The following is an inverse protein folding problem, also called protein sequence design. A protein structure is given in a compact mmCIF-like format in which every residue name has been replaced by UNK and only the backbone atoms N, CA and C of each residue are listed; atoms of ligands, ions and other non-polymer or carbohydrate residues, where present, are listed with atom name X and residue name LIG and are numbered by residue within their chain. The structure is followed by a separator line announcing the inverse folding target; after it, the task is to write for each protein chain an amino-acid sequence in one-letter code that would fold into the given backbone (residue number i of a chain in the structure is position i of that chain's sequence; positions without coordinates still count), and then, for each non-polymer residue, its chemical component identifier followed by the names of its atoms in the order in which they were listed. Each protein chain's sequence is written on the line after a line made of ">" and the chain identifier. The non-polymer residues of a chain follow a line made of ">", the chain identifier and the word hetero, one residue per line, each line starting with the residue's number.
data_IF_264353631508
#
_entry.id   IF_264353631508
#
_cell.length_a   1.000
_cell.length_b   1.000
_cell.length_c   1.000
_cell.angle_alpha   90.00
_cell.angle_beta   90.00
_cell.angle_gamma   90.00
#
_symmetry.space_group_name_H-M   'P 1'
#
loop_
_entity.id
_entity.type
_entity.pdbx_description
1 polymer ?
#
# COMPACT_ATOMS: atom_id res chain seq x y z
N UNK A 1 6.43 -1.55 11.22
CA UNK A 1 8.07 -2.01 11.05
C UNK A 1 8.57 -1.57 10.07
N UNK A 2 7.84 -2.26 8.54
CA UNK A 2 7.96 -1.81 7.13
C UNK A 2 8.82 -0.29 7.25
N UNK A 3 7.50 0.63 7.36
CA UNK A 3 7.55 2.08 7.12
C UNK A 3 8.75 3.00 7.42
N UNK A 4 9.35 1.84 8.89
CA UNK A 4 10.15 2.95 9.29
C UNK A 4 11.35 2.41 9.02
N UNK A 5 11.63 1.27 8.36
CA UNK A 5 13.28 1.35 7.54
C UNK A 5 13.29 1.43 6.57
N UNK A 6 11.94 2.01 5.82
CA UNK A 6 12.21 2.94 3.71
C UNK A 6 12.91 4.15 4.42
N UNK A 7 12.47 4.71 5.73
CA UNK A 7 13.10 6.14 6.48
C UNK A 7 14.22 5.72 7.22
N UNK A 8 15.03 5.09 7.88
CA UNK A 8 16.05 4.26 8.59
C UNK A 8 17.24 4.31 7.50
N UNK A 9 16.85 3.33 6.63
CA UNK A 9 17.81 2.92 5.68
C UNK A 9 18.49 4.22 4.54
N UNK A 10 17.86 4.67 3.67
CA UNK A 10 18.37 5.70 3.33
C UNK A 10 18.86 7.12 4.49
N UNK A 11 18.21 7.35 5.50
CA UNK A 11 19.10 8.56 6.24
C UNK A 11 20.22 8.38 6.65
N UNK A 12 20.15 6.73 7.33
CA UNK A 12 21.58 6.66 8.01
C UNK A 12 22.78 6.41 7.14
N UNK A 13 22.63 5.96 5.45
CA UNK A 13 23.63 5.99 4.53
C UNK A 13 24.03 7.31 4.04
N UNK A 14 23.14 8.11 4.39
CA UNK A 14 23.77 9.20 3.99
C UNK A 14 24.13 10.34 4.80
N UNK A 15 24.33 9.44 6.17
CA UNK A 15 25.25 10.13 7.07
C UNK A 15 24.16 10.87 8.37
N UNK A 16 22.48 11.29 8.01
CA UNK A 16 22.38 11.59 8.85
C UNK A 16 21.64 10.86 10.23
N UNK A 17 21.23 11.65 11.44
CA UNK A 17 21.27 10.74 12.39
C UNK A 17 19.59 10.61 12.15
N UNK A 18 19.12 9.86 13.17
CA UNK A 18 17.30 10.08 12.73
C UNK A 18 16.47 9.82 14.08
N UNK A 19 15.48 10.49 14.70
CA UNK A 19 14.58 10.56 15.33
C UNK A 19 13.04 9.52 14.92
N UNK A 20 12.96 8.32 15.40
CA UNK A 20 11.77 7.96 15.12
C UNK A 20 10.84 8.00 16.49
N UNK A 21 9.20 8.24 15.46
CA UNK A 21 8.12 8.51 16.58
C UNK A 21 7.38 7.48 16.06
N UNK A 22 7.24 6.45 16.46
CA UNK A 22 5.68 5.24 15.76
C UNK A 22 5.22 5.71 16.30
N UNK A 23 3.76 5.02 15.16
CA UNK A 23 2.46 5.06 16.12
C UNK A 23 2.34 4.51 17.32
N UNK A 24 1.41 5.19 17.91
CA UNK A 24 1.08 5.02 19.51
C UNK A 24 0.64 3.48 19.61
N UNK A 25 0.08 3.11 18.78
CA UNK A 25 -0.96 1.48 18.59
C UNK A 25 -0.07 1.00 17.99
N UNK A 26 0.98 1.05 17.61
CA UNK A 26 1.79 0.06 17.15
C UNK A 26 3.17 0.16 17.64
N UNK A 27 3.36 0.34 18.61
CA UNK A 27 4.68 0.89 19.02
C UNK A 27 5.79 -0.19 19.42
N UNK A 28 5.79 -1.31 19.77
CA UNK A 28 6.42 -2.22 20.26
C UNK A 28 7.44 -3.08 19.47
N UNK A 29 7.13 -2.78 17.86
CA UNK A 29 8.22 -3.55 17.12
C UNK A 29 9.41 -2.46 16.72
N UNK A 30 8.68 -0.68 16.43
CA UNK A 30 9.99 -0.20 16.52
C UNK A 30 11.03 0.24 18.01
N UNK A 31 10.28 -0.18 18.87
CA UNK A 31 10.92 -0.26 19.87
C UNK A 31 11.87 -0.92 20.62
N UNK A 32 11.54 -2.48 19.66
CA UNK A 32 11.99 -3.56 20.14
C UNK A 32 13.75 -3.34 18.93
N UNK A 33 12.71 -2.72 17.75
CA UNK A 33 14.06 -2.28 16.82
C UNK A 33 14.96 -1.53 17.66
N UNK A 34 14.49 -0.24 18.03
CA UNK A 34 15.45 0.66 18.56
C UNK A 34 16.63 -0.14 19.61
N UNK A 35 15.82 -1.27 20.33
CA UNK A 35 17.00 -1.79 21.32
C UNK A 35 18.31 -2.62 20.29
N UNK A 36 17.61 -2.86 19.25
CA UNK A 36 18.91 -4.13 18.76
C UNK A 36 19.78 -3.21 17.82
N UNK A 37 19.58 -1.49 17.30
CA UNK A 37 19.59 -0.63 16.73
C UNK A 37 21.21 -0.27 17.35
N UNK A 38 20.85 -0.25 18.89
CA UNK A 38 21.59 0.16 19.74
C UNK A 38 22.75 -0.55 20.10
N UNK A 39 22.64 -2.14 19.57
CA UNK A 39 24.20 -2.60 19.67
C UNK A 39 25.27 -2.49 18.49
N UNK A 40 24.67 -1.86 17.73
CA UNK A 40 25.26 -1.84 16.43
C UNK A 40 25.78 -0.32 15.96
N UNK A 41 24.54 0.91 16.63
CA UNK A 41 25.09 2.08 16.04
C UNK A 41 25.73 2.77 16.82
N UNK A 42 26.32 4.03 16.67
CA UNK A 42 26.84 4.76 17.84
C UNK A 42 25.49 5.95 18.67
N UNK A 43 26.33 6.08 20.12
CA UNK A 43 25.06 6.68 20.83
C UNK A 43 24.40 7.84 19.85
N UNK A 44 23.18 8.09 19.65
CA UNK A 44 22.40 9.63 19.31
C UNK A 44 22.50 9.41 18.00
N UNK A 45 23.16 8.35 17.42
CA UNK A 45 22.57 7.85 15.56
C UNK A 45 21.41 7.79 15.47
N UNK A 46 20.31 7.33 15.65
CA UNK A 46 19.31 6.52 16.06
C UNK A 46 18.44 6.44 17.61
N UNK A 47 17.48 7.10 17.24
CA UNK A 47 16.64 6.95 18.76
C UNK A 47 15.44 6.80 18.37
N UNK A 48 14.93 6.28 19.24
CA UNK A 48 13.21 5.53 19.32
C UNK A 48 12.45 6.37 20.32
N UNK A 49 11.40 7.39 19.86
CA UNK A 49 10.47 7.72 21.11
C UNK A 49 9.05 8.17 20.97
N UNK A 50 8.64 6.86 21.92
CA UNK A 50 7.50 6.48 21.77
C UNK A 50 6.90 7.78 22.77
N UNK A 51 5.60 8.09 21.70
CA UNK A 51 4.37 9.01 22.69
C UNK A 51 3.28 8.96 22.05
N UNK A 52 2.23 10.01 22.74
CA UNK A 52 1.08 10.07 22.46
C UNK A 52 1.32 10.94 21.23
N UNK A 53 0.19 11.82 20.22
CA UNK A 53 0.02 12.56 19.42
C UNK A 53 0.59 13.91 19.79
N UNK A 54 0.93 14.32 21.40
CA UNK A 54 1.33 15.48 21.59
C UNK A 54 3.04 16.09 21.29
N UNK A 55 3.60 14.43 21.04
CA UNK A 55 5.21 14.58 20.74
C UNK A 55 5.45 15.10 19.11
N UNK A 56 3.93 14.64 18.37
CA UNK A 56 4.19 15.13 16.82
C UNK A 56 4.46 16.40 16.93
N UNK A 57 3.53 17.41 16.91
CA UNK A 57 4.01 19.32 16.94
C UNK A 57 5.28 19.23 17.66
N UNK A 58 5.71 19.13 19.00
CA UNK A 58 7.20 19.14 19.06
C UNK A 58 8.38 18.76 18.45
N UNK A 59 8.30 17.69 18.19
CA UNK A 59 9.18 16.78 16.65
C UNK A 59 9.32 18.11 15.67
N UNK A 60 7.97 18.43 15.04
CA UNK A 60 7.54 19.26 13.86
C UNK A 60 8.25 20.59 13.83
N UNK A 61 7.92 21.16 15.11
CA UNK A 61 9.11 22.37 14.88
C UNK A 61 10.06 22.85 15.43
N UNK A 62 10.51 21.83 16.17
CA UNK A 62 12.18 21.58 16.44
C UNK A 62 13.35 22.35 15.57
N UNK A 63 13.73 23.26 16.27
CA UNK A 63 14.90 24.05 15.14
C UNK A 63 15.51 23.01 14.92
N UNK A 64 16.49 22.05 15.78
CA UNK A 64 17.35 21.37 15.13
C UNK A 64 17.02 20.30 14.40
N UNK A 65 15.66 19.85 13.88
CA UNK A 65 15.34 18.67 12.77
C UNK A 65 15.17 19.72 11.35
N UNK A 66 16.34 19.43 11.04
CA UNK A 66 16.46 19.48 9.75
C UNK A 66 15.39 19.12 8.57
N UNK A 67 14.86 17.77 8.69
CA UNK A 67 13.84 17.18 7.51
C UNK A 67 12.60 16.37 8.29
N UNK A 68 11.74 16.50 7.95
CA UNK A 68 10.34 15.63 8.36
C UNK A 68 10.00 14.75 7.43
N UNK A 69 9.91 13.39 7.79
CA UNK A 69 9.32 12.22 6.71
C UNK A 69 8.24 11.37 7.87
N UNK A 70 7.13 11.65 6.97
CA UNK A 70 6.17 11.39 7.61
C UNK A 70 5.06 10.65 6.73
N UNK A 71 4.29 9.43 7.06
CA UNK A 71 3.97 8.44 6.64
C UNK A 71 2.21 8.04 7.85
N UNK A 72 0.91 8.51 6.96
CA UNK A 72 -0.20 8.89 7.70
C UNK A 72 -1.44 9.22 7.12
N UNK A 73 -2.42 9.92 7.95
CA UNK A 73 -3.32 10.47 7.50
C UNK A 73 -3.27 11.52 6.47
N UNK A 74 -3.94 12.31 5.33
CA UNK A 74 -4.26 13.58 4.68
C UNK A 74 -4.55 14.37 5.98
N UNK A 75 -5.36 14.16 6.67
CA UNK A 75 -6.08 14.82 7.91
C UNK A 75 -4.56 15.64 8.63
N UNK A 76 -3.99 14.14 9.23
CA UNK A 76 -2.52 14.92 10.31
C UNK A 76 -1.05 15.02 9.10
N UNK A 77 -0.98 15.08 8.04
CA UNK A 77 -0.18 15.01 6.96
C UNK A 77 -0.37 17.45 6.77
N UNK A 78 -1.48 17.46 6.87
CA UNK A 78 -2.38 19.27 7.02
C UNK A 78 -1.02 19.60 7.88
N UNK A 79 -1.57 19.11 9.02
CA UNK A 79 -0.77 19.50 10.79
C UNK A 79 0.77 19.31 10.84
N UNK A 80 1.10 18.14 10.27
CA UNK A 80 2.69 18.37 10.04
C UNK A 80 3.31 19.58 9.16
N UNK A 81 2.58 19.98 8.13
CA UNK A 81 3.21 20.65 7.08
C UNK A 81 2.91 22.52 7.90
N UNK A 82 1.69 22.39 8.29
CA UNK A 82 1.72 23.27 9.15
C UNK A 82 2.48 23.86 10.59
N UNK A 83 2.96 22.78 11.23
CA UNK A 83 3.91 22.89 12.13
C UNK A 83 5.41 22.76 11.87
N UNK A 84 5.73 22.21 10.43
CA UNK A 84 6.79 22.52 9.89
C UNK A 84 7.20 24.19 9.62
N UNK A 85 5.92 24.78 9.25
CA UNK A 85 6.89 25.88 8.47
C UNK A 85 7.52 26.77 8.89
N UNK A 86 7.37 27.14 10.35
CA UNK A 86 7.92 28.05 10.97
C UNK A 86 9.37 27.87 11.09
N UNK A 87 9.72 26.88 10.69
CA UNK A 87 11.48 26.64 10.37
C UNK A 87 11.86 26.19 8.76
N UNK A 88 10.89 26.49 8.21
CA UNK A 88 11.16 25.94 6.51
C UNK A 88 11.73 24.67 6.17
N UNK A 89 11.62 23.62 7.33
CA UNK A 89 12.19 22.62 7.07
C UNK A 89 11.36 21.49 5.99
N UNK A 90 12.56 20.99 5.11
CA UNK A 90 12.02 20.10 4.34
C UNK A 90 10.87 19.24 4.86
N UNK A 91 10.22 18.81 4.26
CA UNK A 91 8.92 17.73 4.80
C UNK A 91 8.66 16.84 3.64
N UNK A 92 8.61 15.45 3.81
CA UNK A 92 8.38 14.21 2.72
C UNK A 92 7.00 13.64 3.17
N UNK A 93 6.05 13.58 2.90
CA UNK A 93 4.30 13.23 3.15
C UNK A 93 4.19 12.06 2.55
N UNK A 94 3.95 11.10 2.74
CA UNK A 94 3.62 9.62 2.22
C UNK A 94 1.72 9.34 3.14
N UNK A 95 0.76 9.35 2.29
CA UNK A 95 -0.58 9.90 2.99
C UNK A 95 -1.43 8.93 2.39
N UNK A 96 -2.90 8.96 3.20
CA UNK A 96 -3.89 7.84 2.52
C UNK A 96 -3.64 7.88 0.58
N UNK A 97 -4.15 6.48 0.74
CA UNK A 97 -4.76 6.39 -1.18
C UNK A 97 -6.12 5.47 -1.07
N UNK A 98 -7.38 6.33 -1.91
CA UNK A 98 -8.26 5.86 -2.35
C UNK A 98 -7.67 4.63 -3.71
N UNK A 99 -7.43 4.24 -3.80
CA UNK A 99 -6.57 3.99 -4.85
C UNK A 99 -7.49 2.73 -6.05
N UNK A 100 -7.69 2.80 -7.18
CA UNK A 100 -8.37 2.30 -8.19
C UNK A 100 -7.73 0.90 -8.71
N UNK A 101 -8.30 0.38 -9.00
CA UNK A 101 -7.71 -1.07 -9.83
C UNK A 101 -8.67 -1.43 -11.25
N UNK A 102 -8.39 -1.18 -11.91
CA UNK A 102 -9.07 -1.40 -13.39
C UNK A 102 -8.84 -2.71 -14.38
N UNK A 103 -9.57 -3.60 -14.52
CA UNK A 103 -9.35 -4.53 -15.52
C UNK A 103 -10.10 -4.91 -16.48
N UNK A 104 -9.13 -4.55 -17.51
CA UNK A 104 -9.28 -4.23 -18.91
C UNK A 104 -10.08 -5.71 -19.23
N UNK A 105 -10.90 -5.70 -20.54
CA UNK A 105 -11.41 -6.26 -21.10
C UNK A 105 -11.05 -7.94 -21.98
N UNK A 106 -9.88 -7.50 -21.72
CA UNK A 106 -8.41 -8.59 -22.27
C UNK A 106 -7.79 -9.22 -21.20
N UNK A 107 -8.08 -8.65 -19.99
CA UNK A 107 -7.22 -9.28 -18.98
C UNK A 107 -7.57 -10.39 -18.57
N UNK A 108 -6.77 -11.71 -18.49
CA UNK A 108 -6.75 -12.93 -18.21
C UNK A 108 -7.32 -12.88 -16.37
N UNK A 109 -8.96 -11.95 -15.85
CA UNK A 109 -9.13 -12.02 -14.88
C UNK A 109 -9.24 -13.14 -14.12
N UNK A 110 -9.62 -13.87 -14.43
CA UNK A 110 -10.09 -15.40 -13.32
C UNK A 110 -8.94 -15.77 -12.78
N UNK A 111 -7.56 -15.46 -13.63
CA UNK A 111 -6.33 -15.95 -13.13
C UNK A 111 -5.50 -14.83 -12.20
N UNK A 112 -6.32 -13.75 -11.93
CA UNK A 112 -6.00 -12.33 -11.28
C UNK A 112 -6.54 -12.36 -9.71
N UNK A 113 -7.84 -13.19 -10.15
CA UNK A 113 -8.38 -12.64 -8.37
C UNK A 113 -7.58 -13.07 -7.19
N UNK A 114 -6.67 -14.04 -7.21
CA UNK A 114 -6.00 -13.92 -5.88
C UNK A 114 -5.47 -12.31 -5.83
N UNK A 115 -5.29 -12.12 -6.32
CA UNK A 115 -3.86 -10.85 -6.35
C UNK A 115 -4.87 -9.81 -6.50
N UNK A 116 -5.50 -9.22 -7.00
CA UNK A 116 -6.72 -8.40 -6.73
C UNK A 116 -7.34 -8.30 -5.22
N UNK A 117 -7.97 -9.73 -4.97
CA UNK A 117 -8.04 -10.29 -3.38
C UNK A 117 -7.17 -9.34 -2.51
N UNK A 118 -6.20 -10.23 -2.49
CA UNK A 118 -4.87 -9.42 -1.40
C UNK A 118 -4.71 -8.23 -1.59
N UNK A 119 -4.93 -7.41 -2.55
CA UNK A 119 -4.67 -6.37 -2.98
C UNK A 119 -5.32 -5.30 -2.21
N UNK A 120 -6.97 -5.77 -2.39
CA UNK A 120 -7.61 -5.17 -1.31
C UNK A 120 -7.93 -5.55 -0.14
N UNK A 121 -7.85 -6.61 0.06
CA UNK A 121 -7.84 -7.42 2.17
C UNK A 121 -6.89 -7.31 2.68
N UNK A 122 -5.48 -7.63 1.79
CA UNK A 122 -4.69 -7.81 2.43
C UNK A 122 -4.42 -6.85 4.07
N UNK A 123 -3.75 -7.55 4.87
CA UNK A 123 -3.40 -6.87 6.27
C UNK A 123 -4.78 -5.95 6.52
N UNK A 124 -6.42 -6.98 6.40
CA UNK A 124 -7.62 -6.52 6.77
C UNK A 124 -7.89 -4.80 5.95
N UNK A 125 -7.32 -4.60 4.64
CA UNK A 125 -7.51 -3.38 4.00
C UNK A 125 -6.86 -2.21 4.41
N UNK A 126 -6.04 -2.71 5.33
CA UNK A 126 -4.63 -1.28 5.80
C UNK A 126 -3.59 -1.44 5.16
N UNK A 127 -3.78 -0.96 4.11
CA UNK A 127 -2.48 -0.75 3.24
C UNK A 127 -2.51 0.51 2.36
N UNK A 128 -2.04 1.57 2.37
CA UNK A 128 -1.96 3.08 1.34
C UNK A 128 -1.45 2.67 0.20
N UNK A 129 -1.21 1.74 -0.35
CA UNK A 129 -1.07 1.34 -1.96
C UNK A 129 -1.97 0.37 -1.94
N UNK A 130 -3.30 -0.05 -1.49
CA UNK A 130 -3.58 -1.14 -1.37
C UNK A 130 -4.88 -0.52 -2.30
N UNK A 131 -5.63 -2.09 -3.25
CA UNK A 131 -6.74 -1.83 -3.76
C UNK A 131 -7.99 -1.38 -2.84
N UNK A 132 -8.59 -0.17 -3.29
CA UNK A 132 -9.77 0.66 -2.77
C UNK A 132 -11.03 0.64 -3.36
N UNK A 133 -11.03 0.14 -4.47
CA UNK A 133 -11.79 0.01 -5.83
C UNK A 133 -11.69 -0.52 -6.74
N UNK A 134 -12.19 -1.71 -7.10
CA UNK A 134 -12.30 -2.17 -8.36
C UNK A 134 -13.21 -2.29 -9.44
N UNK A 135 -12.93 -1.35 -10.46
CA UNK A 135 -13.27 -1.07 -11.78
C UNK A 135 -13.03 -2.34 -12.59
N UNK A 136 -14.32 -2.77 -13.39
CA UNK A 136 -14.45 -3.73 -13.45
C UNK A 136 -15.19 -3.84 -14.58
N UNK A 137 -14.67 -4.67 -16.25
CA UNK A 137 -15.22 -4.15 -17.42
C UNK A 137 -17.17 -4.90 -17.52
N UNK A 138 -17.52 -4.18 -17.85
CA UNK A 138 -19.09 -4.65 -17.87
C UNK A 138 -19.18 -5.78 -18.50
N UNK A 139 -18.55 -6.37 -19.27
CA UNK A 139 -19.47 -7.98 -20.53
C UNK A 139 -18.68 -9.03 -19.01
N UNK A 140 -18.22 -8.82 -18.43
CA UNK A 140 -17.98 -9.97 -17.19
C UNK A 140 -18.10 -9.36 -15.72
N UNK A 141 -18.50 -8.53 -15.89
CA UNK A 141 -18.84 -7.87 -14.36
C UNK A 141 -19.69 -8.62 -13.47
N UNK A 142 -20.81 -9.78 -13.55
CA UNK A 142 -21.17 -10.05 -12.70
C UNK A 142 -20.49 -11.44 -12.34
N UNK A 143 -19.96 -12.35 -13.44
CA UNK A 143 -19.07 -13.24 -13.23
C UNK A 143 -17.74 -13.38 -12.54
N UNK A 144 -17.15 -11.67 -12.52
CA UNK A 144 -16.38 -11.61 -12.05
C UNK A 144 -16.36 -11.45 -10.65
N UNK A 145 -17.79 -10.87 -10.25
CA UNK A 145 -18.14 -10.36 -8.46
C UNK A 145 -18.64 -12.30 -8.26
N UNK A 146 -18.84 -13.12 -8.44
CA UNK A 146 -19.45 -14.40 -8.42
C UNK A 146 -17.84 -15.14 -8.11
N UNK A 147 -16.96 -14.77 -8.94
CA UNK A 147 -15.71 -15.71 -8.77
C UNK A 147 -14.80 -14.69 -7.80
N UNK A 148 -14.66 -13.47 -7.50
CA UNK A 148 -13.96 -12.61 -6.26
C UNK A 148 -14.54 -13.29 -4.65
N UNK A 149 -15.99 -13.05 -5.01
CA UNK A 149 -16.90 -13.87 -3.78
C UNK A 149 -16.70 -15.25 -3.60
N UNK A 150 -16.60 -15.74 -4.17
CA UNK A 150 -16.13 -17.61 -3.99
C UNK A 150 -14.82 -17.45 -3.60
N UNK A 151 -14.16 -16.98 -4.28
CA UNK A 151 -12.55 -16.77 -3.42
C UNK A 151 -12.76 -16.15 -1.87
N UNK A 152 -13.39 -15.18 -1.52
CA UNK A 152 -13.76 -14.70 -0.42
C UNK A 152 -13.76 -15.45 0.49
N UNK A 153 -15.04 -16.23 0.52
CA UNK A 153 -15.72 -17.14 1.43
C UNK A 153 -14.38 -18.02 1.49
N UNK A 154 -13.55 -18.11 1.61
CA UNK A 154 -12.52 -19.23 1.56
C UNK A 154 -11.27 -18.52 2.99
N UNK A 155 -11.46 -17.79 2.98
CA UNK A 155 -11.07 -17.02 3.72
C UNK A 155 -11.82 -16.87 5.39
N UNK A 156 -10.88 -16.92 6.04
CA UNK A 156 -11.07 -16.88 8.09
C UNK A 156 -10.55 -15.68 8.38
N UNK A 157 -11.42 -15.43 9.02
CA UNK A 157 -11.70 -14.36 9.97
C UNK A 157 -11.53 -14.52 11.43
N UNK A 158 -10.11 -14.53 11.85
CA UNK A 158 -9.81 -14.71 13.26
C UNK A 158 -8.58 -14.10 13.85
N UNK A 159 -7.99 -14.56 15.27
CA UNK A 159 -6.96 -14.05 15.77
C UNK A 159 -5.71 -14.54 14.39
N UNK A 160 -4.86 -13.27 14.76
CA UNK A 160 -3.64 -13.27 14.13
C UNK A 160 -2.68 -14.28 14.24
N UNK A 161 -2.82 -14.91 15.54
CA UNK A 161 -1.94 -16.29 16.22
C UNK A 161 -2.25 -17.16 15.83
N UNK A 162 -3.23 -17.72 15.23
CA UNK A 162 -3.88 -18.76 14.33
C UNK A 162 -3.51 -18.66 13.19
N UNK A 163 -2.87 -20.32 13.07
CA UNK A 163 -2.05 -20.26 11.44
C UNK A 163 -3.13 -20.31 10.13
N UNK A 164 -4.06 -20.78 11.25
CA UNK A 164 -5.04 -20.98 9.87
C UNK A 164 -6.21 -19.72 9.39
N UNK A 165 -5.95 -18.70 10.52
CA UNK A 165 -6.44 -17.08 10.25
C UNK A 165 -5.79 -16.65 8.79
N UNK A 166 -6.47 -16.13 7.96
CA UNK A 166 -5.97 -15.30 6.33
C UNK A 166 -6.40 -13.95 6.83
N UNK A 167 -7.61 -13.32 7.49
CA UNK A 167 -7.74 -11.93 7.89
C UNK A 167 -7.71 -11.79 8.97
N UNK A 168 -7.03 -10.89 9.45
CA UNK A 168 -7.17 -10.38 11.03
C UNK A 168 -7.91 -9.51 11.53
N UNK A 169 -8.11 -8.80 12.80
CA UNK A 169 -8.82 -7.96 13.17
C UNK A 169 -8.45 -6.48 12.10
N UNK A 170 -9.17 -5.16 12.23
CA UNK A 170 -8.31 -3.75 12.02
C UNK A 170 -7.83 -3.43 13.31
N UNK A 171 -6.95 -2.25 13.54
CA UNK A 171 -6.04 -2.20 14.16
C UNK A 171 -6.35 -1.38 15.56
N UNK A 172 -7.09 -0.73 15.53
CA UNK A 172 -7.90 -0.16 16.57
C UNK A 172 -9.49 0.51 16.90
N UNK A 173 -10.00 0.52 18.09
CA UNK A 173 -11.36 1.01 17.93
C UNK A 173 -11.27 2.13 17.15
N UNK A 174 -10.35 3.33 17.42
CA UNK A 174 -11.30 4.04 15.99
C UNK A 174 -11.36 3.85 14.96
N UNK A 175 -10.40 3.01 14.05
CA UNK A 175 -10.70 2.72 13.11
C UNK A 175 -11.94 1.91 12.81
N UNK A 176 -12.25 0.88 13.96
CA UNK A 176 -13.47 0.24 13.87
C UNK A 176 -14.44 0.62 13.71
N UNK A 177 -14.88 2.00 14.25
CA UNK A 177 -15.87 2.48 14.75
C UNK A 177 -16.16 3.71 13.37
N UNK A 178 -14.85 3.79 12.45
CA UNK A 178 -14.98 4.65 11.30
C UNK A 178 -15.49 3.71 10.32
N UNK A 179 -15.23 2.50 10.91
CA UNK A 179 -16.15 1.35 9.42
C UNK A 179 -16.60 1.41 9.41
N UNK A 180 -17.75 1.05 10.89
CA UNK A 180 -19.13 0.96 10.55
C UNK A 180 -19.45 2.32 10.84
N UNK A 181 -19.12 3.35 10.46
CA UNK A 181 -20.11 4.42 9.15
C UNK A 181 -20.28 3.86 8.01
N UNK A 182 -19.54 3.39 7.43
CA UNK A 182 -19.12 2.97 5.98
C UNK A 182 -20.40 1.42 6.17
N UNK A 183 -20.78 0.94 6.68
CA UNK A 183 -21.35 -0.20 6.93
C UNK A 183 -22.93 0.31 7.23
N UNK A 184 -23.27 1.34 8.20
CA UNK A 184 -24.21 2.07 7.93
C UNK A 184 -24.91 3.00 6.82
N UNK A 185 -23.91 3.59 6.29
CA UNK A 185 -24.29 4.57 5.05
C UNK A 185 -24.59 3.50 4.13
N UNK A 186 -24.10 2.02 4.13
CA UNK A 186 -24.08 0.93 2.88
C UNK A 186 -25.55 0.77 2.88
N UNK A 187 -25.65 -0.11 4.21
CA UNK A 187 -27.14 -0.24 4.79
C UNK A 187 -28.54 0.99 4.61
N UNK A 188 -28.23 2.13 5.06
CA UNK A 188 -28.97 2.96 5.15
C UNK A 188 -29.99 3.47 3.81
N UNK A 189 -28.98 3.29 2.70
CA UNK A 189 -29.12 3.54 1.43
C UNK A 189 -29.40 2.45 0.42
N UNK A 190 -29.35 1.33 1.09
CA UNK A 190 -29.72 0.11 0.24
C UNK A 190 -28.77 -0.97 -0.38
N UNK A 191 -27.34 -0.29 -0.62
CA UNK A 191 -26.61 -0.24 -1.49
C UNK A 191 -26.38 -2.26 -1.09
N UNK A 192 -26.30 -2.66 -2.98
CA UNK A 192 -26.26 -4.75 -3.08
C UNK A 192 -24.81 -4.64 -2.15
N UNK A 193 -25.14 -5.75 -1.02
CA UNK A 193 -23.87 -6.36 -0.46
C UNK A 193 -24.51 -7.80 -0.78
N UNK A 194 -23.07 -8.76 -1.66
CA UNK A 194 -22.72 -9.29 -2.26
C UNK A 194 -22.48 -10.54 -0.74
N UNK A 195 -20.89 -9.83 -0.15
CA UNK A 195 -21.01 -10.80 1.20
C UNK A 195 -20.61 -10.04 2.17
N UNK A 196 -20.53 -10.46 3.53
CA UNK A 196 -20.25 -9.30 4.29
C UNK A 196 -21.04 -8.89 5.20
N UNK A 197 -20.78 -7.53 5.23
CA UNK A 197 -21.77 -6.66 5.76
C UNK A 197 -22.73 -6.12 7.04
N UNK A 198 -21.89 -7.59 7.92
CA UNK A 198 -23.05 -7.65 9.34
C UNK A 198 -21.60 -7.69 10.58
N UNK A 199 -21.07 -6.51 11.23
CA UNK A 199 -20.36 -7.00 12.39
C UNK A 199 -21.32 -7.63 13.32
N UNK A 200 -20.26 -9.05 13.68
CA UNK A 200 -20.52 -10.01 15.04
C UNK A 200 -20.52 -8.82 16.40
N UNK A 201 -21.71 -8.18 17.10
CA UNK A 201 -21.60 -7.52 17.96
C UNK A 201 -21.33 -8.27 19.86
N UNK A 202 -21.24 -9.20 19.30
CA UNK A 202 -20.64 -10.24 20.66
C UNK A 202 -19.39 -11.32 20.82
N UNK A 203 -18.89 -11.11 19.27
CA UNK A 203 -17.13 -10.88 18.83
C UNK A 203 -16.39 -10.14 19.90
N UNK A 204 -15.43 -10.50 20.82
CA UNK A 204 -14.09 -9.18 21.17
C UNK A 204 -13.60 -9.40 20.12
N UNK A 205 -12.63 -7.66 19.85
CA UNK A 205 -12.09 -7.42 19.15
C UNK A 205 -12.33 -6.75 18.24
N UNK A 206 -12.12 -6.46 17.02
CA UNK A 206 -11.80 -5.02 16.06
C UNK A 206 -12.58 -6.31 14.53
N UNK A 207 -12.81 -6.89 14.68
CA UNK A 207 -13.52 -7.96 13.28
C UNK A 207 -14.47 -7.23 12.82
N UNK A 208 -13.84 -6.87 11.64
CA UNK A 208 -14.74 -6.58 10.10
C UNK A 208 -14.74 -7.52 9.38
N UNK A 209 -15.56 -8.33 9.17
CA UNK A 209 -15.79 -9.18 8.25
C UNK A 209 -15.50 -8.91 6.59
N UNK A 210 -14.56 -9.67 5.65
CA UNK A 210 -14.68 -9.33 4.60
C UNK A 210 -15.94 -9.05 3.81
N UNK A 211 -16.05 -7.32 2.68
CA UNK A 211 -17.70 -6.88 2.81
C UNK A 211 -17.08 -6.76 0.94
N UNK A 212 -18.08 -7.15 0.27
CA UNK A 212 -17.91 -7.06 -1.46
C UNK A 212 -19.73 -5.78 -1.47
N UNK A 213 -19.18 -4.87 -1.80
CA UNK A 213 -20.17 -3.85 -2.15
C UNK A 213 -20.61 -3.90 -3.84
N UNK A 214 -21.38 -4.48 -4.27
CA UNK A 214 -21.54 -4.57 -6.03
C UNK A 214 -22.58 -3.56 -6.48
N UNK A 215 -21.74 -2.81 -6.87
CA UNK A 215 -22.89 -1.58 -7.84
C UNK A 215 -23.16 -0.65 -7.26
N UNK A 216 -22.34 -0.37 -6.23
CA UNK A 216 -22.09 0.91 -5.20
C UNK A 216 -23.09 2.47 -6.33
N UNK A 217 -23.57 3.24 -6.10
CA UNK A 217 -23.52 4.52 -6.84
C UNK A 217 -21.70 5.26 -6.86
N UNK A 218 -21.23 5.65 -8.16
CA UNK A 218 -20.08 6.75 -8.19
C UNK A 218 -19.41 7.72 -7.06
N UNK A 219 -20.87 8.40 -6.58
CA UNK A 219 -20.98 9.79 -5.49
C UNK A 219 -21.12 9.08 -4.03
N UNK A 220 -21.11 7.52 -4.21
CA UNK A 220 -21.82 6.68 -2.60
C UNK A 220 -19.87 7.21 -1.74
N UNK A 221 -20.29 7.60 -0.50
CA UNK A 221 -19.04 7.39 0.52
C UNK A 221 -18.40 6.11 0.50
N UNK A 222 -18.60 4.92 0.21
CA UNK A 222 -17.63 3.66 0.09
C UNK A 222 -16.60 3.94 -1.38
N UNK A 223 -17.14 4.61 -2.20
CA UNK A 223 -16.70 4.92 -3.33
C UNK A 223 -15.33 6.39 -3.39
N UNK A 224 -16.24 7.30 -2.61
CA UNK A 224 -14.89 8.17 -2.50
C UNK A 224 -14.72 8.54 -1.94
N UNK A 225 -14.76 7.82 -0.21
CA UNK A 225 -13.75 8.03 1.23
C UNK A 225 -12.62 6.46 1.05
N UNK A 226 -11.05 6.81 1.78
CA UNK A 226 -10.96 5.41 2.17
C UNK A 226 -11.27 5.21 3.26
N UNK A 227 -11.79 4.10 2.91
CA UNK A 227 -12.50 2.85 3.91
C UNK A 227 -11.08 2.48 5.07
N UNK A 228 -9.83 2.38 4.20
CA UNK A 228 -8.93 1.54 5.19
C UNK A 228 -9.14 0.01 6.12
N UNK A 229 -10.19 -0.82 5.01
CA UNK A 229 -10.80 -1.33 5.75
C UNK A 229 -10.64 -2.74 4.74
N UNK A 230 -11.48 -4.29 5.33
CA UNK A 230 -11.74 -5.20 4.16
C UNK A 230 -13.02 -5.17 3.75
N UNK A 231 -13.36 -3.95 3.07
CA UNK A 231 -14.38 -3.77 2.70
C UNK A 231 -14.20 -2.99 0.97
N UNK A 232 -14.77 -3.48 0.23
CA UNK A 232 -14.75 -3.48 -0.84
C UNK A 232 -15.61 -3.28 -2.14
N UNK A 233 -15.58 -1.95 -2.59
CA UNK A 233 -16.69 -1.71 -3.90
C UNK A 233 -16.32 -2.50 -4.99
N UNK A 234 -17.35 -3.15 -5.71
CA UNK A 234 -16.62 -3.52 -7.33
C UNK A 234 -17.94 -2.44 -7.98
N UNK A 235 -17.05 -2.02 -9.24
CA UNK A 235 -18.01 -0.98 -10.20
C UNK A 235 -18.11 -1.93 -11.60
N UNK A 236 -19.28 -1.94 -12.62
CA UNK A 236 -19.12 -1.99 -13.92
C UNK A 236 -18.48 -0.84 -14.32
N UNK A 237 -17.42 -1.20 -15.41
CA UNK A 237 -17.02 0.32 -16.24
C UNK A 237 -16.69 -0.55 -17.57
N UNK A 238 -17.31 1.02 -19.08
CA UNK A 238 -17.65 0.29 -20.33
C UNK A 238 -16.45 1.71 -20.64
N UNK A 239 -15.24 0.96 -21.67
CA UNK A 239 -14.63 1.63 -22.66
C UNK A 239 -15.26 2.38 -23.65
N UNK A 240 -15.41 3.80 -23.66
CA UNK A 240 -16.23 4.37 -24.65
C UNK A 240 -14.70 5.34 -25.48
N UNK A 241 -14.78 5.19 -26.56
CA UNK A 241 -13.37 5.82 -27.47
C UNK A 241 -13.81 7.17 -27.47
N UNK A 242 -14.86 7.75 -26.54
CA UNK A 242 -15.38 9.31 -26.73
C UNK A 242 -15.69 9.96 -25.34
N UNK A 243 -15.20 9.09 -24.39
CA UNK A 243 -16.40 9.99 -23.23
C UNK A 243 -15.15 10.20 -21.99
N UNK A 244 -15.23 11.17 -21.43
CA UNK A 244 -14.36 11.66 -20.31
C UNK A 244 -14.58 10.63 -18.79
N UNK A 245 -15.42 9.31 -19.31
CA UNK A 245 -15.71 8.72 -17.86
C UNK A 245 -13.80 7.39 -17.18
N UNK A 246 -13.05 8.47 -17.49
CA UNK A 246 -11.61 8.23 -16.51
C UNK A 246 -12.45 8.28 -15.38
N UNK A 247 -12.32 7.10 -14.48
CA UNK A 247 -11.95 7.58 -12.79
C UNK A 247 -11.91 8.81 -12.55
N UNK A 248 -12.32 10.02 -12.50
CA UNK A 248 -11.83 11.60 -13.00
C UNK A 248 -11.04 11.46 -10.41
N UNK A 249 -11.05 10.77 -10.15
CA UNK A 249 -10.61 10.68 -8.67
C UNK A 249 -9.59 9.76 -8.07
N UNK A 250 -9.16 8.64 -9.00
CA UNK A 250 -7.80 7.98 -9.21
C UNK A 250 -6.60 8.74 -8.60
N UNK A 251 -6.38 8.71 -7.69
CA UNK A 251 -5.02 9.11 -7.16
C UNK A 251 -3.41 8.53 -8.20
N UNK A 252 -4.24 7.09 -7.54
CA UNK A 252 -3.62 5.69 -8.42
C UNK A 252 -3.93 5.46 -9.08
N UNK A 253 -3.81 4.24 -9.83
CA UNK A 253 -4.54 2.97 -10.16
C UNK A 253 -3.69 1.95 -10.68
N UNK A 254 -3.85 1.01 -10.51
CA UNK A 254 -3.71 -0.63 -10.74
C UNK A 254 -4.24 -0.83 -12.13
N UNK A 255 -3.24 -0.63 -13.59
CA UNK A 255 -3.90 -1.33 -14.71
C UNK A 255 -3.53 -2.61 -14.38
N UNK A 256 -3.84 -4.15 -15.37
CA UNK A 256 -3.64 -5.18 -14.93
C UNK A 256 -3.68 -5.25 -16.93
N UNK A 257 -3.20 -4.94 -17.68
CA UNK A 257 -2.63 -4.84 -19.26
C UNK A 257 -2.45 -6.51 -19.91
N UNK A 258 -2.62 -6.31 -20.71
CA UNK A 258 -2.46 -7.78 -21.67
C UNK A 258 -1.22 -8.29 -20.97
N UNK A 259 -1.72 -10.27 -21.48
CA UNK A 259 -1.09 -10.73 -21.41
C UNK A 259 0.42 -11.01 -22.82
N UNK A 260 0.59 -10.34 -23.56
CA UNK A 260 0.73 -9.87 -24.73
C UNK A 260 1.66 -8.83 -25.29
N UNK A 261 2.52 -8.86 -26.01
CA UNK A 261 3.54 -7.24 -26.13
C UNK A 261 2.84 -6.41 -27.18
N UNK A 262 1.91 -5.80 -26.25
CA UNK A 262 0.95 -4.82 -27.28
C UNK A 262 1.48 -3.19 -26.28
N UNK A 263 1.34 -2.15 -26.88
CA UNK A 263 1.89 -0.94 -26.37
C UNK A 263 0.44 -1.00 -25.73
N UNK A 264 0.31 -0.19 -24.45
CA UNK A 264 -1.20 0.43 -24.26
C UNK A 264 -1.40 1.27 -24.75
N UNK A 265 -3.04 1.66 -25.07
CA UNK A 265 -2.89 2.43 -25.89
C UNK A 265 -3.00 3.53 -24.68
N UNK A 266 -2.58 5.13 -24.84
CA UNK A 266 -2.29 6.03 -23.87
C UNK A 266 -3.52 6.32 -23.27
N UNK A 267 -3.35 5.97 -21.94
CA UNK A 267 -4.44 6.70 -21.26
C UNK A 267 -4.46 7.81 -21.53
N UNK A 268 -5.46 8.93 -21.49
CA UNK A 268 -5.87 10.29 -22.03
C UNK A 268 -5.16 11.20 -20.56
N UNK A 269 -4.26 12.01 -21.69
CA UNK A 269 -3.26 12.97 -20.77
C UNK A 269 -3.49 12.63 -19.40
N UNK A 270 -2.34 13.12 -18.66
CA UNK A 270 -1.99 12.94 -16.84
C UNK A 270 -3.40 13.18 -16.27
N UNK A 271 -3.82 12.45 -16.14
CA UNK A 271 -4.86 12.41 -14.31
C UNK A 271 -3.47 12.09 -13.95
N UNK A 272 -3.19 13.01 -12.24
CA UNK A 272 -2.71 13.45 -11.37
C UNK A 272 -2.09 11.82 -10.67
N UNK A 273 -2.13 10.93 -11.11
CA UNK A 273 -2.05 9.38 -10.35
C UNK A 273 -0.23 9.11 -10.83
N UNK A 274 0.04 8.90 -9.65
CA UNK A 274 1.32 8.11 -9.81
C UNK A 274 1.49 7.26 -8.37
N UNK A 275 2.14 5.87 -8.59
CA UNK A 275 2.38 5.12 -9.86
C UNK A 275 1.20 4.54 -10.07
N UNK A 276 1.81 4.24 -11.35
CA UNK A 276 0.58 3.25 -11.60
C UNK A 276 1.55 1.26 -12.10
N UNK A 277 0.56 0.58 -11.71
CA UNK A 277 1.34 -0.64 -11.41
C UNK A 277 0.34 -1.45 -12.38
N UNK A 278 1.67 -1.68 -13.66
CA UNK A 278 0.85 -2.37 -14.86
C UNK A 278 1.42 -3.90 -14.77
N UNK A 279 0.15 -5.22 -14.08
CA UNK A 279 0.05 -6.13 -13.83
C UNK A 279 0.70 -7.08 -15.05
N UNK A 280 1.95 -7.55 -15.36
CA UNK A 280 2.61 -8.54 -15.42
C UNK A 280 2.02 -9.63 -15.02
N UNK A 281 1.74 -11.01 -15.89
CA UNK A 281 1.99 -12.43 -15.09
C UNK A 281 2.50 -12.38 -14.23
N UNK A 282 3.82 -12.12 -14.28
CA UNK A 282 5.56 -12.72 -13.71
C UNK A 282 6.13 -11.95 -12.44
N UNK A 283 5.27 -10.91 -12.36
CA UNK A 283 5.68 -9.79 -10.98
C UNK A 283 5.00 -9.27 -9.91
N UNK A 284 4.70 -10.74 -9.54
CA UNK A 284 4.76 -10.52 -7.79
C UNK A 284 5.32 -10.82 -6.95
N UNK A 285 6.37 -10.42 -6.14
CA UNK A 285 7.39 -11.27 -5.67
C UNK A 285 6.73 -12.24 -4.94
N UNK A 286 7.47 -13.58 -5.35
CA UNK A 286 7.24 -14.96 -4.64
C UNK A 286 7.07 -14.79 -2.91
N UNK A 287 7.43 -14.02 -2.21
CA UNK A 287 7.94 -13.32 -1.10
C UNK A 287 7.06 -13.56 0.03
N UNK A 288 5.52 -13.34 -1.05
CA UNK A 288 4.61 -13.28 0.40
C UNK A 288 3.48 -14.26 0.13
N UNK A 289 3.68 -15.74 -0.31
CA UNK A 289 3.21 -16.70 0.27
C UNK A 289 3.85 -17.09 1.47
N UNK A 290 3.36 -17.80 2.87
CA UNK A 290 3.88 -18.54 3.42
C UNK A 290 4.70 -19.59 3.46
N UNK A 291 5.98 -19.79 3.65
CA UNK A 291 6.58 -20.77 3.53
C UNK A 291 6.65 -21.30 5.57
N UNK A 292 6.03 -22.60 6.09
CA UNK A 292 6.41 -23.35 6.92
C UNK A 292 8.06 -23.89 6.99
N UNK A 293 8.09 -23.08 8.23
CA UNK A 293 9.76 -23.64 8.45
C UNK A 293 9.98 -25.03 8.88
N UNK A 294 10.87 -25.51 8.05
CA UNK A 294 11.95 -26.88 8.29
C UNK A 294 13.12 -26.18 8.21
N UNK A 295 13.87 -26.37 9.63
CA UNK A 295 15.24 -26.93 9.41
C UNK A 295 16.15 -27.69 7.95
N UNK A 296 17.27 -27.25 7.76
CA UNK A 296 18.09 -28.14 7.91
C UNK A 296 19.49 -26.55 6.86
N UNK A 297 20.63 -27.00 7.88
CA UNK A 297 21.93 -26.52 7.53
C UNK A 297 22.34 -27.02 6.19
N UNK A 298 22.97 -25.88 5.32
CA UNK A 298 24.15 -26.12 4.45
C UNK A 298 24.73 -24.76 3.90
N UNK A 299 25.50 -24.25 4.12
CA UNK A 299 26.33 -23.43 3.00
C UNK A 299 27.06 -23.30 2.11
N UNK A 300 26.70 -22.54 1.20
CA UNK A 300 27.33 -22.70 0.12
C UNK A 300 27.70 -21.47 -1.12
N UNK A 301 28.87 -21.16 -1.25
CA UNK A 301 29.04 -20.04 -1.79
C UNK A 301 28.49 -19.74 -3.66
N UNK A 302 28.64 -18.79 -4.35
CA UNK A 302 28.53 -18.09 -5.58
C UNK A 302 29.45 -19.26 -6.93
N UNK A 303 28.46 -19.98 -7.91
CA UNK A 303 28.89 -20.65 -9.03
C UNK A 303 28.03 -19.98 -9.82
N UNK A 304 29.06 -18.95 -11.11
CA UNK A 304 29.37 -19.15 -12.33
C UNK A 304 28.00 -19.85 -13.55
N UNK A 305 27.50 -18.53 -14.30
CA UNK A 305 28.40 -18.53 -15.72
C UNK A 305 27.68 -19.20 -16.43
N UNK A 306 26.29 -19.03 -17.41
CA UNK A 306 26.72 -19.83 -19.25
C UNK A 306 25.92 -18.50 -19.67
N UNK A 307 27.14 -17.93 -19.99
CA UNK A 307 27.24 -17.20 -21.88
C UNK A 307 25.75 -17.26 -22.76
N UNK A 308 26.46 -16.28 -23.51
CA UNK A 308 27.25 -15.38 -24.50
C UNK A 308 27.19 -14.71 -25.45
N UNK A 309 26.80 -13.31 -25.98
CA UNK A 309 26.07 -12.35 -27.07
C UNK A 309 26.81 -11.76 -26.85
N UNK A 310 27.75 -11.74 -28.01
CA UNK A 310 28.81 -10.64 -28.36
C UNK A 310 28.50 -9.20 -29.30
N UNK A 311 29.48 -8.14 -28.26
CA UNK A 311 29.63 -6.62 -28.60
C UNK A 311 31.14 -6.52 -28.35
N UNK A 312 31.67 -6.27 -29.15
CA UNK A 312 33.17 -6.33 -28.71
C UNK A 312 33.53 -5.06 -28.04
N UNK A 313 34.39 -4.38 -27.02
CA UNK A 313 34.36 -2.79 -26.56
C UNK A 313 35.53 -2.38 -27.60
N UNK A 314 35.63 -0.75 -28.06
CA UNK A 314 35.97 -0.05 -28.82
C UNK A 314 36.85 1.15 -27.20
N UNK A 315 37.99 0.41 -26.99
CA UNK A 315 39.09 1.41 -25.93
C UNK A 315 39.79 2.58 -26.96
N UNK A 316 39.67 3.52 -27.30
CA UNK A 316 40.84 4.33 -27.29
C UNK A 316 40.60 5.32 -26.43
N UNK A 317 42.02 5.79 -25.66
CA UNK A 317 42.69 6.51 -24.79
C UNK A 317 42.61 8.01 -25.84
N UNK A 318 41.94 9.21 -24.76
CA UNK A 318 42.82 10.13 -25.16
C UNK A 318 43.30 10.83 -23.55
N UNK A 319 44.51 11.43 -23.25
CA UNK A 319 45.18 11.59 -22.66
C UNK A 319 44.85 13.35 -22.81
N UNK A 320 44.72 14.32 -21.62
CA UNK A 320 45.16 15.80 -22.38
C UNK A 320 44.68 16.49 -20.37
N UNK A 321 46.10 17.03 -20.18
CA UNK A 321 46.53 17.23 -19.02
C UNK A 321 45.98 18.97 -19.48
N UNK A 322 45.99 19.38 -17.69
CA UNK A 322 46.08 21.01 -17.40
C UNK A 322 45.24 22.26 -17.64
N UNK A 323 44.17 22.36 -17.03
CA UNK A 323 44.58 24.03 -16.73
C UNK A 323 43.51 24.35 -15.42
N UNK A 324 44.01 24.35 -13.87
CA UNK A 324 43.96 24.97 -13.32
C UNK A 324 43.26 26.77 -13.52
N UNK A 325 42.49 27.72 -13.07
CA UNK A 325 42.82 28.68 -12.50
C UNK A 325 41.78 29.37 -11.93
N UNK A 326 42.35 29.80 -10.82
CA UNK A 326 41.68 31.02 -9.73
C UNK A 326 40.62 30.60 -9.08
#
# INVERSE_FOLDING_TARGET
>A
MLLALWKVAPALITGNTMVIKPSPFTPLTSLRFGQIAQSVLPPGVLSVVSGNDELGPHMTAHPDIAKISFTGSTATGKHVIRSAAGTMKRVTLELGGNDAAIVMPDADWEAIIPQLFWGAVGNSGQWCVGIKRLYVHSSYHARFVDAFVAYARRQKLGDGLDPEVTVGPVQNRMQFEKIKTFLDDIRAKGYKVVLGGEVDPDRPGYFIPVTVVDNPPEDSMIVQEEQFAPIVPTLPMTMSTTSSNAPTTARSAWAVPCGAATPAPPLPSPTASRPAWCGSTKSIPRAWTSRSAATSSRAWAPSTAARAGNCSPIRKPFSSTNRIHK
#
